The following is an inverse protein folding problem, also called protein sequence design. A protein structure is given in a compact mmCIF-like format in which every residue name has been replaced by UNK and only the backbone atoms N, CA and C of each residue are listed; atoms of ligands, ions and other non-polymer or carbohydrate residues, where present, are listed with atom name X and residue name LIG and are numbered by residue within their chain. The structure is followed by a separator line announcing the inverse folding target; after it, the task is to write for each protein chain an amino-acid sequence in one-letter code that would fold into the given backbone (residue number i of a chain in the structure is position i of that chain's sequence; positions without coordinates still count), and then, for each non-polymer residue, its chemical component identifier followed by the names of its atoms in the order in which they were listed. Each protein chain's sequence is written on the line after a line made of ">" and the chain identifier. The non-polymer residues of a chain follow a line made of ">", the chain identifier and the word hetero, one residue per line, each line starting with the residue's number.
data_IF_560205144417
#
_entry.id   IF_560205144417
#
_cell.length_a   1.000
_cell.length_b   1.000
_cell.length_c   1.000
_cell.angle_alpha   90.00
_cell.angle_beta   90.00
_cell.angle_gamma   90.00
#
_symmetry.space_group_name_H-M   'P 1'
#
loop_
_entity.id
_entity.type
_entity.pdbx_description
1 polymer ?
#
# COMPACT_ATOMS: atom_id res chain seq x y z
N UNK A 1 59.93 39.44 39.08
CA UNK A 1 59.25 38.62 38.56
C UNK A 1 58.27 38.01 39.02
N UNK A 2 56.59 38.32 38.38
CA UNK A 2 55.37 37.61 38.57
C UNK A 2 54.36 37.21 37.32
N UNK A 3 54.30 36.39 37.52
CA UNK A 3 53.70 35.58 35.80
C UNK A 3 52.17 36.69 35.80
N UNK A 4 51.66 35.96 34.38
CA UNK A 4 50.40 36.43 34.19
C UNK A 4 49.49 35.07 33.86
N UNK A 5 48.18 34.94 34.20
CA UNK A 5 47.22 33.94 33.47
C UNK A 5 47.02 33.93 32.79
N UNK A 6 45.40 33.05 32.62
CA UNK A 6 45.40 32.82 31.63
C UNK A 6 44.49 33.37 30.40
N UNK A 7 44.30 32.45 29.21
CA UNK A 7 43.48 33.15 27.56
C UNK A 7 42.11 32.91 27.99
N UNK A 8 41.19 33.89 27.19
CA UNK A 8 40.21 34.78 26.85
C UNK A 8 39.98 33.99 25.85
N UNK A 9 38.72 32.97 25.54
CA UNK A 9 38.24 32.27 24.42
C UNK A 9 37.35 33.34 23.75
N UNK A 10 37.38 33.94 22.73
CA UNK A 10 36.42 34.70 22.12
C UNK A 10 35.35 33.77 21.86
N UNK A 11 34.21 33.90 22.13
CA UNK A 11 33.18 32.76 21.53
C UNK A 11 32.22 33.11 19.89
N UNK A 12 32.27 32.04 19.41
CA UNK A 12 31.53 31.89 18.30
C UNK A 12 30.46 31.39 18.55
N UNK A 13 29.71 31.68 18.01
CA UNK A 13 28.50 32.11 17.25
C UNK A 13 27.95 30.73 16.80
N UNK A 14 26.79 30.21 17.32
CA UNK A 14 26.71 28.80 16.37
C UNK A 14 25.09 29.68 15.67
N UNK A 15 25.19 29.17 14.55
CA UNK A 15 24.34 29.17 13.38
C UNK A 15 23.32 28.59 13.65
N UNK A 16 21.78 28.44 14.48
CA UNK A 16 21.00 28.08 14.39
C UNK A 16 19.95 27.86 12.63
N UNK A 17 20.23 26.77 12.27
CA UNK A 17 18.94 26.57 10.87
C UNK A 17 18.21 26.49 11.54
N UNK A 18 17.06 27.38 10.28
CA UNK A 18 15.82 26.71 10.88
C UNK A 18 15.12 26.58 9.85
N UNK A 19 14.78 24.80 9.61
CA UNK A 19 14.37 24.61 8.85
C UNK A 19 14.12 22.83 9.13
N UNK A 20 14.26 22.27 10.43
CA UNK A 20 13.87 21.04 10.69
C UNK A 20 12.82 20.78 11.09
N UNK A 21 11.54 20.24 10.25
CA UNK A 21 10.31 20.16 10.95
C UNK A 21 10.61 19.09 11.68
N UNK A 22 9.65 18.74 12.60
CA UNK A 22 10.10 17.71 13.79
C UNK A 22 9.50 16.46 13.07
N UNK A 23 10.89 15.53 12.76
CA UNK A 23 9.86 13.78 12.19
C UNK A 23 8.40 13.29 13.03
N UNK A 24 7.95 13.22 12.28
CA UNK A 24 6.53 12.17 12.75
C UNK A 24 6.81 10.67 13.67
N UNK A 25 6.16 10.65 14.70
CA UNK A 25 6.44 9.04 15.32
C UNK A 25 6.51 8.09 14.26
N UNK A 26 5.67 7.92 12.95
CA UNK A 26 5.49 7.07 11.86
C UNK A 26 6.86 7.35 11.77
N UNK A 27 7.37 8.51 10.74
CA UNK A 27 8.58 8.70 9.88
C UNK A 27 9.44 7.89 10.50
N UNK A 28 10.04 8.30 12.00
CA UNK A 28 10.81 7.46 13.07
C UNK A 28 10.76 6.47 13.18
N UNK A 29 9.73 5.71 12.87
CA UNK A 29 9.49 3.92 13.02
C UNK A 29 10.09 3.69 11.54
N UNK A 30 9.53 4.41 10.87
CA UNK A 30 9.47 4.26 9.26
C UNK A 30 11.48 4.00 8.81
N UNK A 31 11.83 5.16 9.27
CA UNK A 31 13.35 5.43 8.96
C UNK A 31 14.34 4.69 9.62
N UNK A 32 13.79 4.22 11.03
CA UNK A 32 14.66 3.45 12.28
C UNK A 32 14.19 1.75 11.64
N UNK A 33 13.07 1.85 11.46
CA UNK A 33 12.87 0.34 10.57
C UNK A 33 13.88 0.08 9.45
N UNK A 34 13.64 0.75 8.09
CA UNK A 34 14.57 1.17 7.56
C UNK A 34 16.12 0.36 7.57
N UNK A 35 16.42 1.07 8.44
CA UNK A 35 17.87 1.07 9.06
C UNK A 35 18.53 -0.01 9.62
N UNK A 36 17.34 -0.49 10.92
CA UNK A 36 17.92 -2.41 11.19
C UNK A 36 17.36 -3.12 10.00
N UNK A 37 16.44 -2.99 8.93
CA UNK A 37 15.91 -3.94 8.37
C UNK A 37 16.77 -4.55 6.90
N UNK A 38 18.04 -3.18 6.70
CA UNK A 38 18.98 -2.95 5.76
C UNK A 38 19.49 -4.00 5.40
N UNK A 39 19.60 -5.23 5.84
CA UNK A 39 20.08 -6.48 6.05
C UNK A 39 19.30 -7.94 6.09
N UNK A 40 18.79 -8.61 5.02
CA UNK A 40 17.90 -9.64 5.17
C UNK A 40 18.59 -10.52 5.46
N UNK A 41 17.88 -11.58 7.06
CA UNK A 41 18.35 -12.14 7.49
C UNK A 41 18.54 -13.93 7.01
N UNK A 42 17.47 -13.81 6.06
CA UNK A 42 17.48 -15.24 5.19
C UNK A 42 17.66 -14.92 3.88
N UNK A 43 18.15 -15.74 3.36
CA UNK A 43 18.44 -15.85 1.54
C UNK A 43 16.97 -16.17 1.11
N UNK A 44 16.62 -17.44 1.30
CA UNK A 44 15.48 -18.29 0.87
C UNK A 44 15.21 -18.95 1.79
N UNK A 45 13.67 -18.95 1.69
CA UNK A 45 12.32 -19.71 2.65
C UNK A 45 11.65 -21.09 1.37
N UNK A 46 11.77 -21.83 1.87
CA UNK A 46 11.01 -23.47 1.56
C UNK A 46 9.55 -23.22 2.14
N UNK A 47 8.98 -23.25 1.18
CA UNK A 47 7.60 -22.61 1.46
C UNK A 47 6.50 -24.03 0.39
N UNK A 48 6.22 -25.18 1.52
CA UNK A 48 5.36 -26.10 0.33
C UNK A 48 6.78 -26.38 -0.54
N UNK A 49 6.28 -26.64 -2.10
CA UNK A 49 7.16 -27.02 -2.94
C UNK A 49 8.06 -25.68 -3.64
N UNK A 50 7.64 -24.64 -3.41
CA UNK A 50 8.89 -23.44 -3.55
C UNK A 50 9.88 -23.55 -2.46
N UNK A 51 11.24 -22.58 -3.49
CA UNK A 51 12.06 -22.24 -3.11
C UNK A 51 12.18 -20.54 -3.03
N UNK A 52 11.87 -20.14 -2.43
CA UNK A 52 11.56 -18.89 -2.64
C UNK A 52 12.58 -17.59 -2.51
N UNK A 53 13.00 -16.72 -3.11
CA UNK A 53 13.95 -15.58 -2.59
C UNK A 53 13.64 -14.49 -1.99
N UNK A 54 13.63 -14.42 -0.65
CA UNK A 54 13.51 -13.16 0.18
C UNK A 54 13.52 -12.00 -0.16
N UNK A 55 12.99 -10.80 0.31
CA UNK A 55 13.20 -9.54 0.00
C UNK A 55 13.80 -8.89 0.57
N UNK A 56 13.26 -9.10 2.02
CA UNK A 56 13.44 -7.89 2.62
C UNK A 56 13.83 -9.17 4.19
N UNK A 57 13.88 -8.04 5.68
CA UNK A 57 14.48 -8.85 6.70
C UNK A 57 13.25 -8.86 7.49
N UNK A 58 12.88 -9.90 8.14
CA UNK A 58 11.50 -9.97 8.98
C UNK A 58 12.07 -10.55 10.08
N UNK A 59 11.41 -10.40 11.55
CA UNK A 59 12.27 -10.86 12.51
C UNK A 59 11.81 -12.20 13.42
N UNK A 60 12.20 -13.24 12.48
CA UNK A 60 12.31 -14.43 12.88
C UNK A 60 12.95 -14.53 14.55
N UNK A 61 12.21 -14.97 15.50
CA UNK A 61 12.84 -15.79 16.84
C UNK A 61 13.44 -16.72 16.71
N UNK A 62 14.62 -16.70 15.40
CA UNK A 62 15.83 -18.32 15.55
C UNK A 62 17.33 -16.75 16.02
N UNK A 63 17.87 -18.28 16.59
CA UNK A 63 19.74 -17.77 17.54
C UNK A 63 20.16 -17.72 16.42
N UNK A 64 19.90 -18.23 14.72
CA UNK A 64 21.35 -18.44 13.56
C UNK A 64 20.59 -18.17 12.50
N UNK A 65 21.60 -17.02 12.18
CA UNK A 65 21.39 -16.57 10.74
C UNK A 65 21.46 -17.79 9.97
N UNK A 66 20.44 -18.45 9.17
CA UNK A 66 20.52 -19.44 8.36
C UNK A 66 20.33 -18.86 7.15
N UNK A 67 21.07 -19.48 6.35
CA UNK A 67 20.20 -18.75 4.40
C UNK A 67 19.52 -19.18 4.28
N UNK A 68 18.81 -19.75 4.89
CA UNK A 68 17.53 -21.20 4.44
C UNK A 68 16.43 -21.04 5.92
N UNK A 69 15.10 -20.95 5.57
CA UNK A 69 14.10 -20.62 6.32
C UNK A 69 13.26 -21.91 5.82
N UNK A 70 12.33 -22.76 6.81
CA UNK A 70 11.43 -23.83 6.16
C UNK A 70 10.28 -23.55 7.20
N UNK A 71 9.38 -23.05 6.07
CA UNK A 71 7.58 -22.84 6.69
C UNK A 71 7.01 -23.66 5.68
N UNK A 72 6.19 -24.02 7.12
CA UNK A 72 5.16 -25.10 6.82
C UNK A 72 3.95 -24.24 5.72
N UNK A 73 3.74 -25.10 4.35
CA UNK A 73 2.43 -24.05 3.26
C UNK A 73 0.56 -24.33 3.78
N UNK A 74 0.65 -24.92 5.19
CA UNK A 74 -0.40 -25.30 6.02
C UNK A 74 -0.48 -24.41 7.24
N UNK A 75 0.08 -24.34 7.84
CA UNK A 75 -0.22 -23.46 9.56
C UNK A 75 0.49 -22.51 9.63
N UNK A 76 1.90 -21.95 8.64
CA UNK A 76 3.24 -21.14 8.47
C UNK A 76 4.08 -21.22 9.88
N UNK A 77 3.97 -22.58 10.55
CA UNK A 77 4.84 -22.80 11.42
C UNK A 77 6.38 -22.43 10.73
N UNK A 78 7.29 -21.64 11.28
CA UNK A 78 8.87 -21.92 10.97
C UNK A 78 9.48 -22.93 11.77
N UNK A 79 10.41 -23.51 11.10
CA UNK A 79 11.31 -24.26 11.36
C UNK A 79 13.45 -23.50 10.39
N UNK A 80 14.47 -23.81 11.86
CA UNK A 80 15.27 -23.62 11.27
C UNK A 80 16.30 -24.79 10.44
N UNK A 81 15.63 -26.52 10.71
CA UNK A 81 16.09 -27.07 9.97
C UNK A 81 15.08 -27.85 9.22
N UNK A 82 15.71 -28.67 8.01
CA UNK A 82 14.71 -29.62 7.24
C UNK A 82 14.24 -30.71 7.58
N UNK A 83 14.96 -31.12 8.55
CA UNK A 83 14.27 -32.41 9.32
C UNK A 83 13.01 -32.11 10.25
N UNK A 84 13.46 -30.94 10.85
CA UNK A 84 12.51 -30.66 12.10
C UNK A 84 11.12 -30.66 11.15
N UNK A 85 11.60 -29.74 10.10
CA UNK A 85 10.09 -29.23 8.79
C UNK A 85 9.67 -30.71 8.45
N UNK A 86 10.43 -31.09 7.88
CA UNK A 86 9.59 -32.84 7.25
C UNK A 86 8.57 -33.48 8.02
N UNK A 87 9.45 -33.82 9.56
CA UNK A 87 8.25 -33.91 10.95
C UNK A 87 7.16 -33.48 11.10
N UNK A 88 7.26 -32.16 10.88
CA UNK A 88 5.67 -31.41 11.07
C UNK A 88 4.76 -31.50 9.90
N UNK A 89 5.75 -31.63 8.89
CA UNK A 89 4.54 -31.65 7.31
C UNK A 89 3.94 -33.40 7.81
N UNK A 90 4.09 -34.35 8.14
CA UNK A 90 3.68 -35.44 8.26
C UNK A 90 2.37 -35.84 9.67
N UNK A 91 3.06 -34.47 10.66
CA UNK A 91 1.65 -34.52 11.63
C UNK A 91 0.74 -33.32 11.76
N UNK A 92 1.46 -32.37 10.57
CA UNK A 92 0.82 -31.18 10.71
C UNK A 92 -1.09 -31.79 9.87
N UNK A 93 -2.25 -31.45 10.58
CA UNK A 93 -3.36 -31.62 10.35
C UNK A 93 -4.40 -30.51 9.78
N UNK A 94 -3.62 -29.07 9.57
CA UNK A 94 -4.21 -27.97 9.30
C UNK A 94 -4.51 -28.29 7.59
N UNK A 95 -5.78 -28.09 6.87
CA UNK A 95 -6.12 -28.36 5.85
C UNK A 95 -6.11 -26.76 4.68
N UNK A 96 -6.81 -25.37 5.82
CA UNK A 96 -7.40 -24.38 5.42
C UNK A 96 -6.64 -23.89 6.04
N UNK A 97 -6.85 -22.32 6.03
CA UNK A 97 -6.74 -21.23 6.65
C UNK A 97 -7.51 -21.26 7.94
N UNK A 98 -7.48 -20.92 9.11
CA UNK A 98 -8.36 -20.80 10.30
C UNK A 98 -10.00 -19.49 10.00
N UNK A 99 -10.87 -19.99 10.85
CA UNK A 99 -11.60 -18.54 10.64
C UNK A 99 -12.78 -19.20 9.41
N UNK A 100 -13.07 -18.06 8.94
CA UNK A 100 -14.70 -18.14 8.18
C UNK A 100 -14.47 -17.91 6.50
N UNK A 101 -15.22 -18.78 5.68
CA UNK A 101 -14.83 -18.47 4.39
C UNK A 101 -15.98 -17.52 4.30
N UNK A 102 -15.37 -16.62 3.52
CA UNK A 102 -16.34 -15.11 3.11
C UNK A 102 -15.94 -14.48 1.53
N UNK A 103 -15.55 -15.11 1.09
CA UNK A 103 -15.62 -15.29 -0.80
C UNK A 103 -15.35 -17.04 -1.11
N UNK A 104 -16.22 -17.15 -2.35
CA UNK A 104 -15.63 -18.25 -3.14
C UNK A 104 -16.35 -18.02 -4.51
N UNK A 105 -15.51 -18.24 -5.57
CA UNK A 105 -15.65 -18.16 -7.06
C UNK A 105 -14.50 -19.19 -7.36
N UNK A 106 -15.54 -20.60 -7.84
CA UNK A 106 -15.04 -21.68 -8.21
C UNK A 106 -13.69 -22.07 -7.22
N UNK A 107 -12.60 -22.35 -7.59
CA UNK A 107 -11.51 -22.79 -6.33
C UNK A 107 -10.64 -21.61 -5.55
N UNK A 108 -11.19 -20.58 -6.33
CA UNK A 108 -10.64 -19.03 -5.33
C UNK A 108 -11.83 -18.83 -4.16
N UNK A 109 -10.98 -19.09 -3.03
CA UNK A 109 -11.53 -19.12 -1.33
C UNK A 109 -11.12 -18.09 -0.43
N UNK A 110 -11.95 -16.98 -0.21
CA UNK A 110 -10.96 -15.68 0.94
C UNK A 110 -11.33 -16.42 2.07
N UNK A 111 -10.85 -16.12 2.59
CA UNK A 111 -11.01 -16.79 4.56
C UNK A 111 -10.68 -15.84 5.16
N UNK A 112 -11.28 -15.29 6.31
CA UNK A 112 -11.38 -13.66 7.19
C UNK A 112 -10.79 -14.82 8.50
N UNK A 113 -9.76 -14.50 8.95
CA UNK A 113 -9.18 -14.90 10.45
C UNK A 113 -9.12 -13.34 11.20
N UNK A 114 -9.41 -14.15 12.13
CA UNK A 114 -9.60 -12.99 13.40
C UNK A 114 -7.86 -13.00 14.22
N UNK A 115 -7.27 -12.26 14.18
CA UNK A 115 -6.04 -11.95 14.53
C UNK A 115 -6.18 -12.53 16.11
N UNK A 116 -6.96 -11.85 17.11
CA UNK A 116 -6.86 -12.27 18.32
C UNK A 116 -7.24 -13.91 18.36
N UNK A 117 -8.20 -14.35 17.79
CA UNK A 117 -8.62 -16.01 18.10
C UNK A 117 -7.41 -16.66 17.33
N UNK A 118 -6.86 -16.21 16.27
CA UNK A 118 -5.67 -17.68 15.28
C UNK A 118 -4.46 -16.93 15.58
N UNK A 119 -4.09 -16.59 17.10
CA UNK A 119 -2.76 -15.33 17.34
C UNK A 119 -1.66 -16.00 16.68
N UNK A 120 -1.75 -17.33 17.10
CA UNK A 120 -0.37 -17.62 16.54
C UNK A 120 0.06 -18.15 14.95
N UNK A 121 -1.12 -18.69 14.52
CA UNK A 121 -1.37 -18.59 12.79
C UNK A 121 -1.48 -16.95 11.73
N UNK A 122 -1.85 -15.86 12.87
CA UNK A 122 -1.86 -15.12 12.14
C UNK A 122 -0.01 -13.70 12.33
N UNK A 123 0.59 -14.33 13.63
CA UNK A 123 1.73 -13.81 13.79
C UNK A 123 2.91 -14.78 12.79
N UNK A 124 2.60 -15.50 12.55
CA UNK A 124 3.43 -16.40 11.57
C UNK A 124 3.11 -16.00 10.23
N UNK A 125 1.91 -15.90 9.96
CA UNK A 125 1.59 -15.16 8.65
C UNK A 125 1.91 -13.60 8.33
N UNK A 126 2.21 -12.91 9.61
CA UNK A 126 2.67 -11.80 9.68
C UNK A 126 4.29 -11.83 8.92
N UNK A 127 5.29 -12.73 10.19
CA UNK A 127 6.42 -13.09 9.95
C UNK A 127 7.04 -12.89 8.53
N UNK A 128 5.74 -14.13 8.07
CA UNK A 128 5.85 -14.51 6.56
C UNK A 128 6.00 -13.42 5.36
N UNK A 129 5.26 -12.65 5.43
CA UNK A 129 4.27 -11.65 4.74
C UNK A 129 5.51 -10.36 5.01
N UNK A 130 6.47 -10.98 5.96
CA UNK A 130 7.67 -9.38 6.07
C UNK A 130 8.62 -9.67 5.60
N UNK A 131 8.81 -11.05 5.06
CA UNK A 131 9.68 -11.30 4.05
C UNK A 131 9.52 -10.95 2.37
N UNK A 132 8.49 -10.14 2.47
CA UNK A 132 7.85 -9.58 1.10
C UNK A 132 7.56 -8.45 0.97
N UNK A 133 7.57 -7.96 2.11
CA UNK A 133 6.74 -6.37 2.24
C UNK A 133 8.03 -5.51 2.92
N UNK A 134 8.08 -4.69 1.98
CA UNK A 134 9.05 -3.40 2.90
C UNK A 134 8.68 -2.98 4.29
N UNK A 135 7.66 -2.42 4.35
CA UNK A 135 6.70 -1.63 5.75
C UNK A 135 5.97 -2.34 5.89
N UNK A 136 6.05 -2.69 7.09
CA UNK A 136 5.01 -3.83 8.04
C UNK A 136 5.61 -3.78 9.48
N UNK A 137 5.27 -2.53 10.66
CA UNK A 137 5.21 -2.28 12.14
C UNK A 137 4.83 -3.33 12.72
N UNK A 138 3.70 -3.84 12.29
CA UNK A 138 3.08 -4.88 13.08
C UNK A 138 3.57 -6.42 12.48
N UNK A 139 3.90 -7.13 13.36
CA UNK A 139 4.03 -8.81 12.93
C UNK A 139 3.60 -9.60 14.41
N UNK A 140 4.07 -8.90 15.96
CA UNK A 140 3.22 -9.79 17.19
C UNK A 140 2.08 -9.65 17.48
N UNK A 141 1.67 -8.10 17.53
CA UNK A 141 0.64 -7.52 17.67
C UNK A 141 -0.59 -7.63 16.76
N UNK A 142 -1.11 -9.10 17.03
CA UNK A 142 -2.03 -9.10 15.66
C UNK A 142 -3.54 -8.73 16.14
N UNK A 143 -4.01 -9.12 17.37
CA UNK A 143 -5.20 -8.83 18.55
C UNK A 143 -5.85 -8.20 17.21
N UNK A 144 -5.45 -6.81 16.95
CA UNK A 144 -6.69 -5.96 16.36
C UNK A 144 -6.75 -6.01 14.74
N UNK A 145 -6.31 -7.11 14.13
CA UNK A 145 -5.83 -7.25 12.83
C UNK A 145 -7.40 -8.01 12.60
N UNK A 146 -8.06 -8.10 11.63
CA UNK A 146 -8.56 -9.16 10.63
C UNK A 146 -7.73 -9.20 9.39
N UNK A 147 -7.72 -10.86 9.03
CA UNK A 147 -6.88 -11.38 7.99
C UNK A 147 -7.84 -11.93 6.64
N UNK A 148 -7.22 -11.23 5.64
CA UNK A 148 -8.45 -11.73 4.59
C UNK A 148 -7.31 -12.76 3.65
N UNK A 149 -7.76 -14.06 3.79
CA UNK A 149 -6.62 -14.80 3.44
C UNK A 149 -7.21 -15.32 2.00
N UNK A 150 -6.34 -14.68 0.65
CA UNK A 150 -7.12 -15.41 -0.67
C UNK A 150 -6.45 -17.07 -0.81
N UNK A 151 -7.06 -17.74 -1.20
CA UNK A 151 -6.28 -19.04 -1.47
C UNK A 151 -6.72 -20.13 -2.41
N UNK A 152 -6.34 -21.24 -3.30
CA UNK A 152 -6.95 -21.79 -4.23
C UNK A 152 -7.01 -22.99 -3.82
N UNK A 153 -8.46 -23.77 -3.87
CA UNK A 153 -8.96 -24.99 -3.80
C UNK A 153 -8.11 -26.32 -4.50
N UNK A 154 -7.86 -27.08 -3.81
CA UNK A 154 -7.72 -28.37 -4.46
C UNK A 154 -8.44 -29.57 -3.92
N UNK A 155 -8.20 -30.66 -4.08
CA UNK A 155 -9.34 -31.95 -3.35
C UNK A 155 -9.20 -32.19 -2.30
N UNK A 156 -8.34 -31.66 -2.18
CA UNK A 156 -7.31 -32.24 -0.59
C UNK A 156 -7.36 -31.11 0.65
N UNK A 157 -7.24 -29.75 0.48
CA UNK A 157 -6.39 -28.61 0.46
C UNK A 157 -6.64 -27.51 -0.05
N UNK A 158 -6.51 -26.08 0.62
CA UNK A 158 -6.59 -25.01 0.04
C UNK A 158 -4.82 -24.12 0.16
N UNK A 159 -4.59 -23.89 -1.12
CA UNK A 159 -3.09 -23.57 -0.68
C UNK A 159 -3.37 -21.72 -0.78
N UNK A 160 -2.63 -21.69 -0.03
CA UNK A 160 -2.51 -20.15 0.42
C UNK A 160 -1.42 -19.55 -1.01
N UNK A 161 -2.44 -18.37 -1.24
CA UNK A 161 -2.05 -17.53 -2.39
C UNK A 161 -1.45 -15.91 -2.34
N UNK A 162 -2.21 -15.75 -1.40
CA UNK A 162 -1.69 -14.29 -0.55
C UNK A 162 -2.60 -13.93 0.51
N UNK A 163 -2.48 -12.62 0.69
CA UNK A 163 -3.24 -12.17 1.49
C UNK A 163 -3.39 -10.27 2.11
N UNK A 164 -4.68 -10.28 2.67
CA UNK A 164 -4.45 -8.76 3.06
C UNK A 164 -4.75 -8.73 4.41
N UNK A 165 -3.97 -7.69 5.35
CA UNK A 165 -4.95 -7.59 6.62
C UNK A 165 -6.05 -6.11 6.83
N UNK A 166 -6.63 -5.94 7.65
CA UNK A 166 -7.17 -4.64 7.55
C UNK A 166 -8.01 -4.82 9.52
N UNK A 167 -7.26 -3.42 10.09
CA UNK A 167 -7.54 -3.25 11.47
C UNK A 167 -9.33 -3.37 11.80
N UNK A 168 -9.24 -4.10 13.06
CA UNK A 168 -10.74 -3.70 13.46
C UNK A 168 -11.59 -2.94 13.30
N UNK A 169 -10.63 -1.65 14.07
CA UNK A 169 -11.09 -0.45 14.44
C UNK A 169 -9.79 0.42 13.65
N UNK A 170 -10.36 1.38 12.33
CA UNK A 170 -8.93 2.08 11.85
C UNK A 170 -9.68 3.63 12.27
N UNK A 171 -8.82 4.22 12.52
CA UNK A 171 -9.21 6.09 13.00
C UNK A 171 -9.39 6.59 11.29
N UNK A 172 -8.08 6.31 10.80
CA UNK A 172 -8.33 6.80 9.29
C UNK A 172 -8.96 6.29 7.65
N UNK A 173 -9.82 5.63 8.18
CA UNK A 173 -10.86 4.83 7.55
C UNK A 173 -10.47 4.00 6.45
N UNK A 174 -8.72 3.21 6.98
CA UNK A 174 -8.33 2.51 6.30
C UNK A 174 -8.74 0.83 6.09
N UNK A 175 -9.13 0.84 4.36
CA UNK A 175 -9.84 -0.49 4.17
C UNK A 175 -9.17 -1.67 4.48
N UNK A 176 -7.41 -1.44 3.44
CA UNK A 176 -6.35 -1.93 4.15
C UNK A 176 -5.33 -1.97 4.50
N UNK A 177 -4.62 -2.35 5.50
CA UNK A 177 -3.28 -2.58 5.99
C UNK A 177 -2.22 -2.91 5.44
N UNK A 178 -1.73 -4.01 5.53
CA UNK A 178 -0.54 -4.56 5.01
C UNK A 178 -1.53 -5.90 3.53
N UNK A 179 -0.83 -5.85 2.26
CA UNK A 179 -1.68 -6.67 1.19
C UNK A 179 -0.03 -7.50 0.54
N UNK A 180 -0.33 -8.87 0.37
CA UNK A 180 0.63 -9.24 -0.72
C UNK A 180 0.46 -9.99 -1.14
N UNK A 181 0.62 -10.52 -2.52
CA UNK A 181 0.49 -11.69 -3.38
C UNK A 181 1.89 -12.63 -2.87
N UNK A 182 1.72 -13.95 -2.78
CA UNK A 182 3.43 -14.47 -2.50
C UNK A 182 3.79 -14.72 -3.73
N UNK A 183 5.24 -14.68 -4.09
CA UNK A 183 6.20 -14.35 -4.97
C UNK A 183 5.77 -15.27 -5.99
N UNK A 184 5.49 -16.74 -6.09
CA UNK A 184 5.28 -17.83 -7.06
C UNK A 184 3.79 -17.18 -7.95
N UNK A 185 3.15 -16.70 -7.23
CA UNK A 185 1.78 -16.28 -7.70
C UNK A 185 1.34 -14.89 -7.82
N UNK A 186 2.54 -14.35 -7.54
CA UNK A 186 2.34 -13.00 -8.75
C UNK A 186 1.99 -12.36 -10.25
N UNK A 187 1.91 -11.40 -10.58
CA UNK A 187 0.95 -10.84 -12.35
C UNK A 187 0.02 -12.20 -12.57
N UNK A 188 -0.61 -12.32 -11.63
CA UNK A 188 -1.64 -13.77 -12.22
C UNK A 188 -3.44 -12.92 -11.92
N UNK A 189 -3.46 -11.69 -11.84
CA UNK A 189 -4.71 -10.97 -11.52
C UNK A 189 -5.11 -10.72 -9.49
N UNK A 190 -3.99 -11.96 -8.62
CA UNK A 190 -5.04 -11.95 -7.44
C UNK A 190 -4.94 -10.61 -6.62
N UNK A 191 -4.03 -10.28 -6.77
CA UNK A 191 -3.42 -8.70 -6.23
C UNK A 191 -5.13 -8.31 -6.09
N UNK A 192 -5.49 -7.49 -7.95
CA UNK A 192 -6.98 -7.15 -8.61
C UNK A 192 -8.16 -7.70 -7.32
N UNK A 193 -8.08 -9.06 -7.18
CA UNK A 193 -8.94 -9.38 -6.60
C UNK A 193 -9.00 -9.50 -5.00
N UNK A 194 -7.55 -9.26 -4.53
CA UNK A 194 -7.85 -8.65 -2.69
C UNK A 194 -8.58 -7.46 -2.82
N UNK A 195 -7.57 -6.04 -3.53
CA UNK A 195 -8.17 -4.90 -4.05
C UNK A 195 -9.46 -5.04 -3.72
N UNK A 196 -10.02 -5.68 -5.35
CA UNK A 196 -11.73 -5.46 -4.87
C UNK A 196 -12.76 -6.19 -3.84
N UNK A 197 -11.71 -6.90 -3.49
CA UNK A 197 -12.78 -7.36 -2.41
C UNK A 197 -12.48 -6.58 -1.00
N UNK A 198 -11.23 -5.69 -1.01
CA UNK A 198 -11.36 -4.57 0.15
C UNK A 198 -12.31 -3.70 0.02
N UNK A 199 -12.64 -3.17 -1.11
CA UNK A 199 -13.31 -1.98 -1.40
C UNK A 199 -15.27 -3.05 -1.08
N UNK A 200 -15.43 -4.08 -1.70
CA UNK A 200 -16.58 -4.76 -1.51
C UNK A 200 -16.52 -5.00 0.25
N UNK A 201 -15.85 -5.33 0.54
CA UNK A 201 -15.85 -4.98 2.29
C UNK A 201 -16.46 -3.67 2.88
N UNK A 202 -15.60 -2.22 2.41
CA UNK A 202 -15.97 -1.07 2.85
C UNK A 202 -17.64 -1.07 2.43
N UNK A 203 -17.93 -1.22 0.91
CA UNK A 203 -19.05 -1.16 0.31
C UNK A 203 -20.17 -1.64 0.83
N UNK A 204 -19.93 -2.46 1.62
CA UNK A 204 -21.29 -3.22 2.49
C UNK A 204 -21.22 -3.13 4.12
N UNK A 205 -19.88 -1.95 4.45
CA UNK A 205 -20.45 -1.39 5.57
C UNK A 205 -20.77 -0.08 5.68
N UNK A 206 -21.17 0.32 4.62
CA UNK A 206 -21.46 1.70 4.30
C UNK A 206 -20.00 2.75 4.51
N UNK A 207 -19.49 2.31 4.02
CA UNK A 207 -17.85 3.20 4.56
C UNK A 207 -17.63 3.21 3.20
N UNK A 208 -16.36 4.88 3.02
CA UNK A 208 -15.62 4.97 2.15
C UNK A 208 -14.35 4.59 2.96
N UNK A 209 -13.38 3.91 2.32
CA UNK A 209 -12.10 3.67 2.87
C UNK A 209 -10.91 3.42 1.84
N UNK A 210 -9.62 3.67 1.83
CA UNK A 210 -8.43 4.01 1.13
C UNK A 210 -7.24 2.81 1.45
N UNK A 211 -6.56 2.39 0.96
CA UNK A 211 -5.35 1.97 1.54
C UNK A 211 -4.54 2.49 2.66
N UNK A 212 -3.50 1.85 3.58
CA UNK A 212 -3.00 2.51 4.08
C UNK A 212 -1.47 3.38 3.76
N UNK A 213 -1.38 4.70 4.28
CA UNK A 213 0.21 4.72 3.34
C UNK A 213 1.79 4.48 4.27
N UNK A 214 2.71 4.75 3.47
CA UNK A 214 3.05 4.61 2.13
C UNK A 214 2.92 3.27 1.56
N UNK A 215 2.19 3.32 0.69
CA UNK A 215 2.23 1.86 -0.43
C UNK A 215 3.63 1.80 -1.07
N UNK A 216 4.09 0.30 -1.14
CA UNK A 216 4.74 -0.33 -1.99
C UNK A 216 4.44 0.27 -3.48
N UNK A 217 5.76 -0.11 -4.02
CA UNK A 217 5.35 0.41 -5.82
C UNK A 217 4.72 -0.54 -6.52
N UNK A 218 4.87 -1.90 -6.16
CA UNK A 218 3.81 -2.74 -6.53
C UNK A 218 2.50 -2.45 -6.41
N UNK A 219 2.38 -2.23 -5.09
CA UNK A 219 0.84 -1.78 -4.09
C UNK A 219 0.21 -0.66 -5.16
N UNK A 220 1.26 0.19 -5.00
CA UNK A 220 1.05 1.67 -6.33
C UNK A 220 0.34 1.57 -7.14
N UNK A 221 0.89 0.47 -7.85
CA UNK A 221 0.46 0.44 -9.45
C UNK A 221 -0.55 -1.06 -9.28
N UNK A 222 -0.70 -1.52 -8.81
CA UNK A 222 -1.72 -2.38 -8.54
C UNK A 222 -3.20 -1.47 -8.26
N UNK A 223 -3.09 -0.56 -7.28
CA UNK A 223 -4.08 0.00 -6.93
C UNK A 223 -4.50 0.81 -8.35
N UNK A 224 -3.63 1.71 -8.93
CA UNK A 224 -3.86 2.30 -10.06
C UNK A 224 -4.66 1.90 -11.09
N UNK A 225 -4.49 0.67 -10.87
CA UNK A 225 -4.49 -0.37 -12.35
C UNK A 225 -5.85 -0.49 -12.02
N UNK A 226 -6.20 -0.60 -10.31
CA UNK A 226 -7.68 -1.17 -10.15
C UNK A 226 -8.54 -0.06 -10.41
N UNK A 227 -8.32 1.91 -9.86
CA UNK A 227 -8.70 2.57 -9.89
C UNK A 227 -9.34 2.69 -11.34
N UNK A 228 -8.32 2.85 -12.50
CA UNK A 228 -8.51 3.13 -13.70
C UNK A 228 -9.20 2.60 -14.85
N UNK A 229 -9.18 0.85 -14.22
CA UNK A 229 -10.18 0.24 -14.78
C UNK A 229 -11.59 0.17 -14.21
N UNK A 230 -12.26 0.82 -12.78
CA UNK A 230 -13.12 1.02 -12.35
C UNK A 230 -13.55 2.36 -12.62
N UNK A 231 -12.88 3.30 -13.43
CA UNK A 231 -13.48 4.64 -13.87
C UNK A 231 -13.59 4.31 -15.20
N UNK A 232 -13.31 3.26 -16.09
CA UNK A 232 -13.53 3.27 -17.63
C UNK A 232 -14.28 1.90 -17.31
N UNK A 233 -14.79 1.24 -16.54
CA UNK A 233 -16.25 0.58 -16.70
C UNK A 233 -17.33 1.32 -15.82
N UNK A 234 -17.69 2.21 -15.13
CA UNK A 234 -18.28 3.27 -15.03
C UNK A 234 -18.69 4.17 -16.17
N UNK A 235 -17.70 4.67 -16.62
CA UNK A 235 -17.40 5.83 -17.80
C UNK A 235 -18.33 4.60 -19.09
N UNK A 236 -17.74 3.55 -19.34
CA UNK A 236 -18.40 2.51 -19.72
C UNK A 236 -20.04 2.86 -20.04
N UNK A 237 -20.53 2.28 -18.60
CA UNK A 237 -21.47 1.94 -18.09
C UNK A 237 -22.65 3.30 -18.63
N UNK A 238 -21.98 4.44 -18.17
CA UNK A 238 -22.83 5.47 -18.49
C UNK A 238 -22.60 6.17 -19.52
N UNK A 239 -22.07 6.06 -20.64
CA UNK A 239 -22.05 6.11 -21.72
C UNK A 239 -22.77 5.66 -22.75
N UNK A 240 -22.80 3.77 -22.43
CA UNK A 240 -23.00 2.74 -22.98
C UNK A 240 -24.58 2.91 -22.74
N UNK A 241 -25.31 3.13 -21.84
CA UNK A 241 -26.64 3.72 -21.38
C UNK A 241 -26.92 5.09 -22.23
N UNK A 242 -26.32 6.19 -22.34
CA UNK A 242 -26.34 7.47 -22.79
C UNK A 242 -26.68 7.36 -24.11
N UNK A 243 -25.93 6.11 -24.37
CA UNK A 243 -26.16 6.00 -26.53
C UNK A 243 -27.38 5.00 -26.72
N UNK A 244 -27.82 4.22 -25.73
CA UNK A 244 -29.51 3.21 -25.87
C UNK A 244 -30.64 4.25 -25.48
N UNK A 245 -30.52 5.20 -25.33
CA UNK A 245 -31.92 6.13 -24.84
C UNK A 245 -32.32 6.81 -26.30
N UNK A 246 -33.67 7.09 -26.48
CA UNK A 246 -33.80 8.29 -27.41
C UNK A 246 -33.55 9.24 -27.06
N UNK A 247 -33.25 10.04 -28.28
CA UNK A 247 -32.77 11.64 -28.35
C UNK A 247 -33.25 12.64 -27.18
N UNK A 248 -34.66 12.29 -27.37
CA UNK A 248 -35.80 13.00 -26.81
C UNK A 248 -35.57 12.76 -24.96
N UNK A 249 -34.71 11.88 -24.08
CA UNK A 249 -34.92 11.80 -23.26
C UNK A 249 -33.49 11.84 -22.36
N UNK A 250 -32.16 12.57 -23.26
CA UNK A 250 -31.17 12.70 -23.18
C UNK A 250 -31.20 13.77 -21.90
N UNK A 251 -31.77 15.22 -21.75
CA UNK A 251 -31.88 16.02 -21.74
C UNK A 251 -32.51 16.11 -20.56
N UNK A 252 -33.75 15.11 -19.84
CA UNK A 252 -33.91 14.98 -18.88
C UNK A 252 -33.17 13.90 -17.95
N UNK A 253 -32.12 12.88 -18.13
CA UNK A 253 -30.88 12.22 -17.74
C UNK A 253 -30.05 13.14 -16.65
N UNK A 254 -29.51 13.99 -17.61
CA UNK A 254 -28.48 14.70 -16.71
C UNK A 254 -29.26 15.21 -15.02
N UNK A 255 -30.35 15.65 -14.65
CA UNK A 255 -30.81 16.07 -13.84
C UNK A 255 -31.05 15.25 -12.67
N UNK A 256 -31.01 13.56 -13.23
CA UNK A 256 -31.77 12.42 -11.95
C UNK A 256 -31.22 11.12 -12.42
N UNK A 257 -29.69 11.70 -12.05
CA UNK A 257 -28.88 10.00 -11.18
C UNK A 257 -28.12 10.47 -10.06
N UNK A 258 -28.86 9.64 -8.92
CA UNK A 258 -27.10 9.82 -7.80
C UNK A 258 -26.08 9.42 -8.44
N UNK A 259 -25.00 10.02 -8.12
CA UNK A 259 -24.10 9.34 -7.40
C UNK A 259 -23.82 8.08 -6.73
N UNK A 260 -23.62 7.15 -7.34
CA UNK A 260 -23.49 6.34 -6.64
C UNK A 260 -21.40 5.63 -6.28
N UNK A 261 -21.25 7.25 -5.65
CA UNK A 261 -19.99 6.49 -4.72
C UNK A 261 -18.91 5.94 -5.43
N UNK A 262 -18.16 6.75 -5.94
CA UNK A 262 -16.70 6.04 -6.73
C UNK A 262 -15.63 7.17 -6.25
N UNK A 263 -16.34 8.32 -6.19
CA UNK A 263 -15.43 9.65 -5.51
C UNK A 263 -16.22 10.50 -4.73
N UNK A 264 -15.89 10.79 -3.48
CA UNK A 264 -16.70 12.34 -2.97
C UNK A 264 -16.69 13.15 -3.51
N UNK A 265 -17.74 13.98 -3.14
CA UNK A 265 -18.12 15.53 -3.83
C UNK A 265 -17.01 16.74 -3.66
N UNK A 266 -15.96 16.61 -2.40
CA UNK A 266 -14.60 17.31 -1.89
C UNK A 266 -13.13 16.62 -2.60
N UNK A 267 -13.29 15.87 -3.57
CA UNK A 267 -12.17 15.95 -4.11
C UNK A 267 -11.19 17.22 -5.09
N UNK A 268 -11.98 18.06 -4.85
CA UNK A 268 -11.70 19.29 -5.66
C UNK A 268 -11.12 20.09 -4.30
N UNK A 269 -10.13 20.10 -3.25
CA UNK A 269 -9.76 20.14 -2.93
C UNK A 269 -7.95 19.82 -2.70
N UNK A 270 -7.48 18.99 -3.70
CA UNK A 270 -6.26 18.87 -3.75
C UNK A 270 -5.83 19.63 -4.47
N UNK A 271 -5.44 20.65 -4.24
CA UNK A 271 -4.42 21.83 -4.39
C UNK A 271 -3.21 21.73 -5.11
N UNK A 272 -3.00 20.84 -6.41
CA UNK A 272 -1.92 20.45 -7.29
C UNK A 272 -0.81 21.93 -6.95
N UNK A 273 0.14 22.29 -6.45
CA UNK A 273 1.28 22.55 -6.19
C UNK A 273 1.95 22.07 -7.17
N UNK A 274 1.73 22.46 -8.75
CA UNK A 274 3.00 23.39 -9.61
C UNK A 274 3.92 22.12 -9.93
N UNK A 275 3.24 21.69 -11.48
CA UNK A 275 4.69 20.44 -12.13
C UNK A 275 4.58 20.32 -13.76
N UNK A 276 4.55 20.91 -14.79
CA UNK A 276 4.35 20.98 -15.75
C UNK A 276 3.99 18.78 -16.53
N UNK A 277 3.21 19.15 -17.22
CA UNK A 277 2.62 17.53 -17.76
C UNK A 277 3.56 17.11 -18.71
N UNK A 278 4.54 15.96 -18.86
CA UNK A 278 5.24 15.37 -20.26
C UNK A 278 3.67 15.12 -20.90
N UNK A 279 4.38 15.23 -22.52
CA UNK A 279 3.44 15.00 -23.50
C UNK A 279 3.23 13.25 -23.35
N UNK A 280 2.12 12.66 -23.57
CA UNK A 280 1.52 11.35 -24.07
C UNK A 280 2.02 11.06 -24.98
N UNK A 281 2.45 11.27 -26.11
CA UNK A 281 2.68 11.17 -27.51
C UNK A 281 3.97 9.85 -27.42
N UNK A 282 4.46 9.53 -27.36
CA UNK A 282 5.54 8.54 -27.68
C UNK A 282 5.81 7.32 -27.03
N UNK A 283 5.23 6.62 -26.27
CA UNK A 283 4.89 4.91 -25.95
C UNK A 283 4.61 3.87 -26.53
N UNK A 284 4.56 4.39 -28.16
CA UNK A 284 4.29 3.11 -28.69
C UNK A 284 5.34 2.75 -29.80
N UNK A 285 6.36 1.61 -28.90
CA UNK A 285 7.35 0.75 -29.95
C UNK A 285 7.94 -0.25 -28.46
N UNK A 286 8.32 -1.08 -29.11
CA UNK A 286 8.94 -2.07 -28.24
C UNK A 286 7.75 -3.29 -27.35
N UNK A 287 7.22 -4.17 -28.15
CA UNK A 287 7.23 -5.37 -27.44
C UNK A 287 8.37 -6.30 -27.97
N UNK A 288 9.09 -7.39 -26.95
CA UNK A 288 9.64 -8.19 -27.50
C UNK A 288 9.21 -9.37 -27.41
N UNK A 289 9.08 -10.08 -28.44
CA UNK A 289 8.74 -11.68 -28.85
C UNK A 289 9.53 -12.51 -28.46
N UNK A 290 9.35 -13.25 -27.76
CA UNK A 290 10.36 -14.91 -27.30
C UNK A 290 10.76 -15.73 -28.46
N UNK A 291 11.84 -16.08 -28.01
CA UNK A 291 12.91 -16.89 -29.20
C UNK A 291 14.49 -16.91 -29.06
N UNK A 292 15.35 -17.84 -29.11
CA UNK A 292 15.60 -18.98 -28.29
C UNK A 292 17.37 -19.16 -28.50
N UNK A 293 17.94 -20.65 -28.16
CA UNK A 293 19.30 -20.61 -28.02
C UNK A 293 20.69 -20.66 -28.38
N UNK A 294 21.58 -20.42 -28.45
CA UNK A 294 22.62 -21.02 -28.93
C UNK A 294 24.17 -19.62 -28.67
N UNK A 295 25.06 -19.91 -28.20
CA UNK A 295 26.68 -19.55 -28.68
C UNK A 295 27.49 -18.71 -28.01
N UNK A 296 28.43 -18.89 -27.58
CA UNK A 296 29.99 -18.77 -27.08
C UNK A 296 30.65 -17.18 -27.29
N UNK A 297 30.92 -16.29 -27.06
CA UNK A 297 32.16 -16.08 -26.57
C UNK A 297 33.10 -14.86 -27.42
N UNK A 298 33.88 -13.60 -27.59
CA UNK A 298 33.83 -13.22 -26.74
C UNK A 298 34.27 -11.17 -26.94
N UNK A 299 34.22 -10.54 -25.72
CA UNK A 299 35.40 -9.27 -24.98
C UNK A 299 34.92 -8.11 -25.96
N UNK A 300 34.60 -7.25 -25.64
CA UNK A 300 34.78 -5.59 -25.28
C UNK A 300 34.83 -4.53 -24.28
N UNK A 301 35.86 -4.18 -23.80
CA UNK A 301 35.64 -3.12 -22.37
C UNK A 301 35.34 -1.96 -23.19
N UNK A 302 34.54 -0.82 -22.38
CA UNK A 302 34.35 0.88 -22.67
C UNK A 302 34.61 1.13 -21.49
N UNK A 303 35.61 2.08 -20.68
CA UNK A 303 35.11 3.27 -20.04
C UNK A 303 34.80 4.31 -20.25
N UNK A 304 33.91 4.99 -19.87
CA UNK A 304 33.96 6.90 -19.90
C UNK A 304 32.86 7.27 -19.08
N UNK A 305 32.58 8.26 -18.59
CA UNK A 305 33.07 9.37 -17.81
C UNK A 305 32.29 10.16 -17.24
N UNK A 306 32.33 10.49 -15.98
CA UNK A 306 31.56 11.29 -15.08
C UNK A 306 32.11 12.48 -15.69
N UNK A 307 31.57 13.71 -15.91
CA UNK A 307 32.00 15.51 -15.84
C UNK A 307 30.74 16.07 -15.21
N UNK A 308 30.79 16.72 -14.01
CA UNK A 308 30.04 17.68 -13.41
C UNK A 308 29.66 18.55 -14.01
N UNK A 309 29.06 19.93 -13.98
CA UNK A 309 28.83 21.09 -14.63
C UNK A 309 28.45 22.00 -13.58
N UNK A 310 29.51 23.05 -13.14
CA UNK A 310 29.19 24.04 -12.07
C UNK A 310 28.25 25.35 -12.76
N UNK A 311 28.13 25.93 -11.38
CA UNK A 311 26.76 27.26 -12.20
C UNK A 311 27.59 28.55 -12.91
N UNK A 312 26.47 29.18 -13.28
CA UNK A 312 26.83 30.89 -13.40
C UNK A 312 25.49 31.40 -13.10
N UNK A 313 25.44 32.55 -12.21
CA UNK A 313 24.26 33.73 -12.26
C UNK A 313 24.44 34.79 -13.00
N UNK A 314 23.40 35.40 -13.32
CA UNK A 314 22.44 36.50 -13.35
C UNK A 314 22.61 36.99 -14.92
N UNK A 315 21.90 38.65 -15.72
CA UNK A 315 20.87 38.89 -14.62
C UNK A 315 19.47 39.33 -14.80
N UNK A 316 18.59 39.84 -14.80
CA UNK A 316 17.30 40.75 -14.26
C UNK A 316 16.60 41.58 -15.62
N UNK A 317 15.85 41.26 -16.11
CA UNK A 317 15.01 42.14 -16.46
C UNK A 317 13.35 42.54 -16.39
N UNK A 318 13.03 44.15 -16.46
CA UNK A 318 11.78 44.49 -15.48
C UNK A 318 10.65 44.38 -15.89
N UNK A 319 9.69 44.43 -15.62
CA UNK A 319 7.82 44.82 -16.30
C UNK A 319 7.95 45.22 -14.85
N UNK A 320 6.78 46.23 -14.83
CA UNK A 320 6.40 46.88 -13.80
C UNK A 320 4.81 46.09 -13.29
N UNK A 321 4.78 46.93 -11.72
CA UNK A 321 3.23 46.27 -10.94
C UNK A 321 2.44 47.31 -11.48
N UNK A 322 0.91 47.07 -11.66
CA UNK A 322 0.22 48.46 -11.50
C UNK A 322 -0.35 48.34 -10.26
N UNK A 323 -0.57 49.27 -9.63
CA UNK A 323 -1.36 49.72 -7.80
C UNK A 323 -2.41 49.15 -7.92
N UNK A 324 -3.11 49.41 -6.34
CA UNK A 324 -4.26 48.99 -5.80
C UNK A 324 -5.74 49.32 -5.98
N UNK A 325 -6.87 48.39 -5.47
CA UNK A 325 -7.82 48.94 -4.89
C UNK A 325 -8.13 47.95 -3.76
N UNK A 326 -8.20 49.31 -2.70
CA UNK A 326 -8.54 48.62 -1.16
C UNK A 326 -9.92 48.86 -1.51
N UNK A 327 -10.95 47.85 -1.01
CA UNK A 327 -12.01 48.46 0.29
C UNK A 327 -12.15 47.41 1.67
N UNK A 328 -12.51 48.28 2.43
CA UNK A 328 -12.59 47.54 3.79
C UNK A 328 -13.44 47.51 4.25
N UNK A 329 -13.78 46.47 5.34
CA UNK A 329 -15.26 46.13 5.85
C UNK A 329 -15.11 45.10 6.93
N UNK A 330 -14.99 45.96 8.34
CA UNK A 330 -14.61 44.85 9.39
C UNK A 330 -15.80 44.46 10.36
N UNK A 331 -16.20 43.13 10.24
CA UNK A 331 -16.80 43.25 12.05
C UNK A 331 -18.64 43.38 12.52
N UNK A 332 -19.27 42.53 13.73
CA UNK A 332 -19.00 41.26 13.64
C UNK A 332 -20.76 41.06 14.59
N UNK A 333 -20.76 39.88 15.07
CA UNK A 333 -21.60 39.31 15.96
C UNK A 333 -22.95 38.92 15.43
N UNK A 334 -23.55 37.72 15.42
CA UNK A 334 -24.43 37.30 16.77
C UNK A 334 -25.09 35.85 16.65
N UNK A 335 -24.43 35.18 17.75
CA UNK A 335 -25.07 34.29 17.95
C UNK A 335 -27.14 34.29 18.27
N UNK A 336 -27.56 32.84 17.89
CA UNK A 336 -28.96 32.58 18.61
C UNK A 336 -29.13 31.11 18.30
N UNK A 337 -29.14 30.19 19.72
CA UNK A 337 -29.82 28.78 19.63
C UNK A 337 -31.46 29.35 18.91
N UNK A 338 -31.77 27.64 18.45
CA UNK A 338 -33.28 27.06 18.82
C UNK A 338 -33.20 25.97 17.93
N UNK A 339 -33.49 24.69 18.64
CA UNK A 339 -34.60 23.83 18.99
C UNK A 339 -35.76 23.11 17.84
N UNK A 340 -34.85 21.48 18.73
CA UNK A 340 -35.98 20.64 18.14
C UNK A 340 -36.57 20.81 17.05
N UNK A 341 -37.10 19.05 16.61
CA UNK A 341 -38.03 18.71 16.23
C UNK A 341 -37.90 17.21 15.85
N UNK A 342 -38.66 16.03 16.73
CA UNK A 342 -38.32 14.74 16.32
C UNK A 342 -39.23 14.53 15.02
N UNK A 343 -38.80 13.57 14.23
CA UNK A 343 -40.26 13.17 13.81
C UNK A 343 -39.18 11.09 13.09
N UNK A 344 -39.94 9.91 13.49
CA UNK A 344 -40.01 8.93 13.84
C UNK A 344 -40.36 8.56 12.58
N UNK A 345 -39.73 7.11 11.77
CA UNK A 345 -39.80 6.26 11.32
C UNK A 345 -40.90 6.28 10.40
N UNK A 346 -40.96 5.39 9.15
CA UNK A 346 -40.82 4.02 9.22
C UNK A 346 -39.85 3.05 8.32
N UNK A 347 -39.38 2.32 8.45
CA UNK A 347 -39.04 0.84 8.27
C UNK A 347 -39.78 0.81 6.40
N UNK A 348 -39.02 0.13 5.25
CA UNK A 348 -39.59 -0.73 4.07
C UNK A 348 -38.48 -1.91 4.30
N UNK A 349 -38.89 -3.09 4.38
CA UNK A 349 -38.43 -4.51 3.89
C UNK A 349 -37.84 -4.38 2.31
N UNK A 350 -37.05 -5.06 2.11
CA UNK A 350 -36.60 -6.35 1.15
C UNK A 350 -34.99 -6.43 0.86
#
# INVERSE_FOLDING_TARGET
>A
MASPGPSDARAGSASQDPGAQPITEEEYDIEHHKQITAKRNFDQVIFGRWQIKTWYFSPYPLTETEAMLWVCDRCFKYMAEGLSWELHMKKCTRKNPPGRKVYQRGAHIIWEVDGAKDKLYCQNLSLFGKLFIDIKTLFFDCDNFLFYILTDADSQRDHVLGFFSKEKISYDDYNLACIVVLPPYQRKGYGMLMIEFSYELSRRAGRIGTPERPLSDLGLRSYLTYWVSTLIRFFRCVCGHMCAMPEADRSTAYGRRRLLSVLPPDASKMITTGGGVPDLAQAHLLSPTAESEDGMGPKMKRRKSTKGWDGEELPATKTRPAEPHDDAGTSPFAAGQLMSAAATCPRAHW
#
